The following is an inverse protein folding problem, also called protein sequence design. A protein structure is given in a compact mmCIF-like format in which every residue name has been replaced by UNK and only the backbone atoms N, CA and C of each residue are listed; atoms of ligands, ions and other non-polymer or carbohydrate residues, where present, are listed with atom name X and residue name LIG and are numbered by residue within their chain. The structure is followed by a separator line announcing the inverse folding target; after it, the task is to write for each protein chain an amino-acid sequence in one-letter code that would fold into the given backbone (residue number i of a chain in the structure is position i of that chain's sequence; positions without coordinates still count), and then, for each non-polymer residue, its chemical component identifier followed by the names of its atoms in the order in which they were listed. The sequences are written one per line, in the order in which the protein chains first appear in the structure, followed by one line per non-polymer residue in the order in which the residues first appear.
data_IF_353710542609
#
_entry.id   IF_353710542609
#
_cell.length_a   1.000
_cell.length_b   1.000
_cell.length_c   1.000
_cell.angle_alpha   90.00
_cell.angle_beta   90.00
_cell.angle_gamma   90.00
#
_symmetry.space_group_name_H-M   'P 1'
#
loop_
_entity.id
_entity.type
_entity.pdbx_description
1 polymer ?
#
# COMPACT_ATOMS: atom_id res chain seq x y z
N UNK A 1 22.16 13.31 0.09
CA UNK A 1 20.78 13.44 -0.02
C UNK A 1 20.59 11.74 -0.51
N UNK A 2 19.11 11.23 0.37
CA UNK A 2 18.87 10.07 0.04
C UNK A 2 18.52 9.80 -1.44
N UNK A 3 19.26 8.97 -2.17
CA UNK A 3 18.60 8.66 -3.41
C UNK A 3 17.42 8.02 -3.80
N UNK A 4 17.08 9.06 -4.63
CA UNK A 4 15.25 9.01 -4.70
C UNK A 4 15.10 8.11 -5.50
N UNK A 5 13.91 7.44 -5.48
CA UNK A 5 13.84 5.76 -6.59
C UNK A 5 13.84 6.42 -8.45
N UNK A 6 13.27 7.88 -8.73
CA UNK A 6 13.44 7.94 -9.55
C UNK A 6 14.74 8.47 -10.45
N UNK A 7 15.89 7.90 -9.34
CA UNK A 7 16.85 8.29 -9.91
C UNK A 7 17.54 7.17 -11.12
N UNK A 8 17.58 7.51 -12.55
CA UNK A 8 17.97 6.58 -13.08
C UNK A 8 18.85 4.86 -12.98
N UNK A 9 19.68 5.03 -12.47
CA UNK A 9 20.56 3.94 -11.48
C UNK A 9 19.04 2.70 -10.77
N UNK A 10 18.52 3.46 -10.01
CA UNK A 10 17.03 2.51 -9.51
C UNK A 10 15.84 2.50 -10.45
N UNK A 11 15.96 2.41 -11.66
CA UNK A 11 15.05 2.38 -12.61
C UNK A 11 14.75 1.01 -12.86
N UNK A 12 15.13 -0.12 -12.90
CA UNK A 12 15.33 -1.79 -13.00
C UNK A 12 14.68 -2.36 -11.70
N UNK A 13 14.20 -1.16 -10.49
CA UNK A 13 13.53 -1.47 -8.94
C UNK A 13 12.61 -1.55 -9.29
N UNK A 14 12.16 0.27 -9.76
CA UNK A 14 10.79 0.15 -9.93
C UNK A 14 10.08 -0.35 -10.61
N UNK A 15 10.85 -0.67 -11.67
CA UNK A 15 10.41 -1.85 -12.89
C UNK A 15 9.76 -2.83 -12.38
N UNK A 16 10.59 -3.74 -11.12
CA UNK A 16 10.08 -4.46 -10.74
C UNK A 16 8.88 -4.56 -10.23
N UNK A 17 8.74 -3.43 -9.73
CA UNK A 17 7.15 -3.37 -8.59
C UNK A 17 6.36 -3.69 -9.47
N UNK A 18 6.24 -2.79 -10.51
CA UNK A 18 5.52 -2.72 -11.83
C UNK A 18 4.98 -3.94 -12.68
N UNK A 19 6.50 -4.90 -12.82
CA UNK A 19 6.09 -6.65 -13.27
C UNK A 19 5.60 -7.08 -12.45
N UNK A 20 4.86 -6.95 -11.22
CA UNK A 20 4.35 -7.90 -9.94
C UNK A 20 2.70 -7.82 -10.59
N UNK A 21 2.52 -6.54 -10.90
CA UNK A 21 0.90 -6.59 -11.11
C UNK A 21 0.51 -6.89 -12.68
N UNK A 22 -0.64 -7.11 -12.52
CA UNK A 22 -1.36 -7.38 -13.79
C UNK A 22 -1.65 -6.68 -14.93
N UNK A 23 -2.08 -5.45 -14.60
CA UNK A 23 -1.47 -4.35 -15.43
C UNK A 23 -1.15 -3.16 -15.12
N UNK A 24 -0.58 -2.45 -15.61
CA UNK A 24 0.85 -1.14 -14.67
C UNK A 24 -0.11 -0.14 -15.35
N UNK A 25 -0.92 -0.16 -15.97
CA UNK A 25 -1.59 1.29 -16.55
C UNK A 25 -1.06 2.09 -17.31
N UNK A 26 0.19 1.44 -17.89
CA UNK A 26 1.30 2.43 -19.49
C UNK A 26 2.26 2.71 -18.08
N UNK A 27 2.60 2.35 -16.94
CA UNK A 27 3.59 2.69 -16.35
C UNK A 27 4.57 2.34 -16.80
N UNK A 28 5.09 1.21 -17.22
CA UNK A 28 6.29 0.54 -17.78
C UNK A 28 7.04 1.45 -19.60
N UNK A 29 5.60 1.05 -20.38
CA UNK A 29 6.27 2.46 -21.69
C UNK A 29 6.55 3.43 -21.42
N UNK A 30 6.07 4.50 -20.52
CA UNK A 30 5.88 5.90 -20.34
C UNK A 30 7.29 5.91 -19.50
N UNK A 31 7.65 5.09 -18.49
CA UNK A 31 8.79 5.20 -17.77
C UNK A 31 10.42 4.96 -18.56
N UNK A 32 10.07 3.52 -20.00
CA UNK A 32 11.24 3.63 -20.80
C UNK A 32 11.47 4.92 -21.33
N UNK A 33 10.39 5.73 -21.86
CA UNK A 33 10.67 7.00 -22.67
C UNK A 33 11.14 8.32 -21.98
N UNK A 34 11.08 7.86 -20.65
CA UNK A 34 11.56 8.69 -19.46
C UNK A 34 12.91 8.66 -18.65
N UNK A 35 13.28 7.18 -19.00
CA UNK A 35 14.34 6.59 -18.60
C UNK A 35 15.62 7.05 -19.58
N UNK A 36 15.29 6.79 -21.27
CA UNK A 36 15.84 7.47 -22.32
C UNK A 36 16.28 8.77 -22.21
N UNK A 37 14.69 9.20 -22.27
CA UNK A 37 15.09 10.86 -22.29
C UNK A 37 16.63 11.23 -20.61
N UNK A 38 16.14 10.76 -19.81
CA UNK A 38 17.07 11.19 -18.85
C UNK A 38 18.64 10.76 -19.23
N UNK A 39 18.48 9.47 -19.74
CA UNK A 39 20.24 8.97 -20.02
C UNK A 39 20.86 10.60 -21.01
N UNK A 40 19.77 10.78 -21.98
CA UNK A 40 20.10 11.85 -23.11
C UNK A 40 19.92 13.28 -22.22
N UNK A 41 20.40 13.47 -20.91
CA UNK A 41 19.68 14.42 -20.22
C UNK A 41 18.98 15.12 -20.65
N UNK A 42 17.61 15.24 -21.18
CA UNK A 42 16.24 15.65 -22.31
C UNK A 42 15.58 16.10 -20.73
N UNK A 43 14.77 17.45 -20.84
CA UNK A 43 13.77 17.73 -19.86
C UNK A 43 12.82 16.63 -18.99
N UNK A 44 12.06 15.55 -20.17
CA UNK A 44 11.51 14.69 -19.52
C UNK A 44 11.64 13.74 -18.59
N UNK A 45 12.89 13.56 -18.53
CA UNK A 45 13.50 12.56 -17.86
C UNK A 45 13.60 13.05 -16.20
N UNK A 46 13.12 14.38 -16.12
CA UNK A 46 13.20 14.79 -14.81
C UNK A 46 11.70 14.22 -14.49
N UNK A 47 10.52 13.72 -15.21
CA UNK A 47 9.17 13.42 -14.74
C UNK A 47 9.34 11.45 -14.92
N UNK A 48 10.73 11.37 -14.45
CA UNK A 48 10.81 9.43 -14.43
C UNK A 48 10.33 9.13 -13.50
N UNK A 49 9.27 7.91 -13.41
CA UNK A 49 8.71 7.26 -12.32
C UNK A 49 7.37 8.58 -11.05
N UNK A 50 7.54 9.69 -11.61
CA UNK A 50 6.38 10.81 -11.13
C UNK A 50 5.13 10.43 -11.43
N UNK A 51 4.35 9.65 -12.56
CA UNK A 51 3.41 9.05 -12.73
C UNK A 51 3.52 8.04 -13.63
N UNK A 52 2.19 6.66 -13.32
CA UNK A 52 1.43 6.86 -12.38
C UNK A 52 2.52 6.53 -10.98
N UNK A 53 1.83 6.58 -9.86
CA UNK A 53 2.36 6.09 -8.57
C UNK A 53 2.65 5.21 -7.94
N UNK A 54 3.72 4.67 -8.05
CA UNK A 54 3.91 3.29 -7.93
C UNK A 54 3.44 2.40 -6.14
N UNK A 55 3.57 2.96 -5.36
CA UNK A 55 3.47 2.85 -3.93
C UNK A 55 2.23 1.34 -4.16
N UNK A 56 1.25 1.04 -5.05
CA UNK A 56 0.41 -0.12 -4.86
C UNK A 56 1.15 -1.42 -5.29
N UNK A 57 1.81 -0.84 -6.34
CA UNK A 57 3.00 -1.70 -7.56
C UNK A 57 4.02 -2.30 -6.72
N UNK A 58 4.33 -1.50 -5.44
CA UNK A 58 5.65 -2.01 -4.60
C UNK A 58 4.93 -2.65 -3.65
N UNK A 59 3.54 -2.57 -2.62
CA UNK A 59 3.03 -3.15 -1.99
C UNK A 59 2.61 -4.39 -2.54
N UNK A 60 2.10 -4.59 -3.62
CA UNK A 60 2.02 -5.89 -4.63
C UNK A 60 2.69 -6.91 -5.00
N UNK A 61 4.13 -5.80 -4.97
CA UNK A 61 5.50 -6.65 -5.11
C UNK A 61 6.00 -7.17 -4.12
N UNK A 62 6.19 -6.46 -3.01
CA UNK A 62 6.32 -7.03 -1.45
C UNK A 62 5.26 -8.31 -1.12
N UNK A 63 4.42 -8.32 -1.41
CA UNK A 63 3.11 -9.57 -1.10
C UNK A 63 3.60 -10.76 -1.93
N UNK A 64 3.96 -10.55 -3.24
CA UNK A 64 4.25 -11.73 -4.56
C UNK A 64 5.34 -12.11 -3.46
N UNK A 65 6.76 -11.24 -4.06
CA UNK A 65 8.24 -11.76 -3.42
C UNK A 65 8.15 -12.44 -1.83
N UNK A 66 7.13 -12.01 -0.82
CA UNK A 66 7.35 -13.05 0.02
C UNK A 66 6.11 -14.17 -0.59
N UNK A 67 5.87 -14.94 -1.35
CA UNK A 67 5.24 -15.81 -1.72
C UNK A 67 3.42 -16.52 -1.57
N UNK A 68 2.77 -14.66 -1.21
CA UNK A 68 1.87 -15.27 -0.90
C UNK A 68 0.74 -14.84 -2.39
N UNK A 69 -0.40 -15.95 -2.11
CA UNK A 69 -1.15 -16.10 -3.66
C UNK A 69 -1.69 -14.88 -4.10
N UNK A 70 -2.30 -14.94 -5.85
CA UNK A 70 -3.17 -14.01 -5.66
C UNK A 70 -4.34 -14.17 -4.93
N UNK A 71 -4.78 -14.96 -4.95
CA UNK A 71 -5.97 -15.27 -4.58
C UNK A 71 -5.78 -14.72 -2.82
N UNK A 72 -5.10 -14.89 -2.32
CA UNK A 72 -4.94 -14.63 -0.82
C UNK A 72 -4.66 -12.73 -0.98
N UNK A 73 -3.70 -11.70 -1.89
CA UNK A 73 -3.49 -10.63 -1.73
C UNK A 73 -3.54 -10.31 -3.73
N UNK A 74 -4.98 -9.90 -4.07
CA UNK A 74 -5.10 -9.41 -5.46
C UNK A 74 -3.77 -8.49 -5.48
N UNK A 75 -3.05 -8.62 -6.42
CA UNK A 75 -1.82 -7.86 -6.77
C UNK A 75 -2.91 -6.74 -7.58
N UNK A 76 -2.38 -5.22 -7.58
CA UNK A 76 -3.06 -3.87 -8.12
C UNK A 76 -1.78 -3.53 -8.37
N UNK A 77 -1.95 -2.06 -9.14
CA UNK A 77 -1.60 -0.94 -9.98
C UNK A 77 -2.04 -0.13 -8.86
N UNK A 78 -3.35 -0.25 -8.43
CA UNK A 78 -4.08 1.01 -8.12
C UNK A 78 -4.10 0.51 -6.30
N UNK A 79 -4.19 1.53 -4.84
CA UNK A 79 -4.78 0.69 -4.05
C UNK A 79 -6.05 0.48 -3.35
N UNK A 80 -6.95 1.49 -4.15
CA UNK A 80 -8.35 1.27 -3.90
C UNK A 80 -8.95 -0.58 -4.82
N UNK A 81 -8.09 -0.75 -5.69
CA UNK A 81 -8.66 -2.04 -6.18
C UNK A 81 -8.34 -3.14 -5.22
N UNK A 82 -7.08 -3.59 -4.78
CA UNK A 82 -6.70 -4.84 -4.07
C UNK A 82 -7.54 -4.68 -2.48
N UNK A 83 -7.99 -3.74 -1.99
CA UNK A 83 -8.83 -3.06 -1.76
C UNK A 83 -10.14 -3.86 -1.36
N UNK A 84 -10.79 -3.42 -2.35
CA UNK A 84 -11.94 -3.95 -2.96
C UNK A 84 -12.17 -5.06 -2.96
N UNK A 85 -10.89 -6.00 -3.41
CA UNK A 85 -10.69 -7.38 -3.42
C UNK A 85 -10.77 -8.13 -1.99
N UNK A 86 -9.82 -7.96 -1.25
CA UNK A 86 -10.04 -8.07 0.53
C UNK A 86 -10.95 -7.82 1.15
N UNK A 87 -11.54 -6.53 0.87
CA UNK A 87 -13.18 -6.29 1.44
C UNK A 87 -14.07 -7.08 1.19
N UNK A 88 -14.16 -7.33 -0.38
CA UNK A 88 -15.30 -8.52 -0.99
C UNK A 88 -15.05 -9.56 -0.34
N UNK A 89 -13.63 -10.10 -0.03
CA UNK A 89 -13.00 -11.63 0.52
C UNK A 89 -13.60 -11.30 1.76
N UNK A 90 -13.25 -10.54 2.64
CA UNK A 90 -13.53 -10.74 4.18
C UNK A 90 -15.19 -10.20 4.37
N UNK A 91 -16.01 -9.93 3.93
CA UNK A 91 -17.34 -10.12 3.48
C UNK A 91 -18.13 -11.87 3.42
N UNK A 92 -17.33 -11.95 2.29
CA UNK A 92 -17.53 -13.04 1.63
C UNK A 92 -17.55 -14.52 2.54
N UNK A 93 -16.19 -14.69 3.03
CA UNK A 93 -15.82 -15.51 4.07
C UNK A 93 -15.27 -15.01 5.24
N UNK A 94 -15.77 -14.07 6.01
CA UNK A 94 -15.09 -13.42 6.96
C UNK A 94 -14.12 -14.44 8.26
N UNK A 95 -14.19 -15.82 8.31
CA UNK A 95 -13.90 -17.04 9.14
C UNK A 95 -12.12 -17.19 7.98
N UNK A 96 -12.30 -16.90 6.41
CA UNK A 96 -11.73 -17.89 6.14
C UNK A 96 -10.52 -16.64 4.88
N UNK A 97 -10.94 -15.71 5.18
CA UNK A 97 -9.92 -14.23 4.76
C UNK A 97 -9.05 -13.86 4.93
N UNK A 98 -7.36 -14.11 4.56
CA UNK A 98 -6.64 -13.76 4.74
C UNK A 98 -6.32 -12.12 5.46
N UNK A 99 -7.17 -11.52 5.06
CA UNK A 99 -7.18 -10.57 5.29
C UNK A 99 -8.67 -9.82 5.53
N UNK A 100 -8.52 -9.19 6.99
CA UNK A 100 -9.53 -8.38 7.61
C UNK A 100 -9.84 -6.49 7.60
N UNK A 101 -10.70 -6.02 7.52
CA UNK A 101 -10.91 -4.61 7.53
C UNK A 101 -11.77 -4.32 8.62
N UNK A 102 -10.81 -3.26 9.25
CA UNK A 102 -10.88 -2.78 10.82
C UNK A 102 -11.20 -1.46 10.71
N UNK A 103 -11.88 -0.64 11.49
CA UNK A 103 -11.61 0.85 12.03
C UNK A 103 -10.24 0.98 12.64
N UNK A 104 -9.98 2.35 12.29
CA UNK A 104 -8.67 2.40 13.51
C UNK A 104 -8.95 2.09 14.87
N UNK A 105 -10.04 2.36 15.65
CA UNK A 105 -10.81 2.27 16.69
C UNK A 105 -11.02 1.08 17.05
N UNK A 106 -10.73 -0.11 16.07
CA UNK A 106 -11.12 -1.63 16.66
C UNK A 106 -10.34 -2.17 17.09
N UNK A 107 -8.93 -1.60 16.94
CA UNK A 107 -8.23 -2.86 17.16
C UNK A 107 -6.32 -2.15 17.01
N UNK A 108 -5.33 -2.50 18.05
CA UNK A 108 -4.06 -1.92 17.50
C UNK A 108 -3.64 -2.60 16.45
N UNK A 109 -2.88 -2.06 15.95
CA UNK A 109 -2.09 -2.56 14.53
C UNK A 109 -1.19 -3.82 15.13
N UNK A 110 -0.79 -4.13 13.98
CA UNK A 110 0.62 -5.38 14.33
C UNK A 110 1.30 -5.99 12.94
N UNK A 111 2.65 -6.25 13.07
CA UNK A 111 2.85 -6.50 12.00
C UNK A 111 2.54 -7.27 11.05
N UNK A 112 2.65 -7.14 9.41
CA UNK A 112 1.94 -7.79 8.24
C UNK A 112 0.66 -7.21 8.51
N UNK A 113 0.13 -5.88 9.23
CA UNK A 113 -1.00 -5.25 8.70
C UNK A 113 -0.41 -3.95 7.63
N UNK A 114 -2.13 -3.93 7.11
CA UNK A 114 -2.05 -2.46 6.47
C UNK A 114 -2.47 -1.37 6.97
N UNK A 115 -2.05 -0.58 6.91
CA UNK A 115 -2.43 1.02 7.47
C UNK A 115 -3.17 1.80 6.10
N UNK A 116 -4.13 2.02 5.83
CA UNK A 116 -4.86 2.65 4.42
C UNK A 116 -5.48 4.10 5.01
N UNK A 117 -5.36 5.06 4.08
CA UNK A 117 -5.77 6.10 4.05
C UNK A 117 -6.09 6.71 2.51
N UNK A 118 -7.30 7.24 2.95
CA UNK A 118 -7.95 8.34 1.74
C UNK A 118 -6.81 9.45 1.71
N UNK A 119 -6.72 9.74 0.18
CA UNK A 119 -5.97 10.77 -0.41
C UNK A 119 -7.02 11.74 -1.46
N UNK A 120 -8.42 10.93 -1.83
CA UNK A 120 -8.87 11.66 -2.69
C UNK A 120 -9.60 13.32 -2.09
N UNK A 121 -10.44 13.78 -2.93
CA UNK A 121 -10.45 15.87 -2.42
C UNK A 121 -12.04 15.44 -1.32
N UNK A 122 -12.60 14.21 -1.60
CA UNK A 122 -13.32 13.94 -0.77
C UNK A 122 -12.95 12.87 0.00
N UNK A 123 -12.30 12.76 1.27
CA UNK A 123 -12.15 11.51 1.68
C UNK A 123 -13.48 10.94 2.63
N UNK A 124 -13.22 10.18 2.49
CA UNK A 124 -14.09 9.10 2.92
C UNK A 124 -13.99 9.15 4.65
N UNK A 125 -15.09 8.95 5.59
CA UNK A 125 -15.13 9.27 6.86
C UNK A 125 -14.59 7.56 7.55
N UNK A 126 -15.34 6.34 6.80
CA UNK A 126 -15.48 5.17 7.49
C UNK A 126 -15.15 4.10 6.40
N UNK A 127 -14.20 2.91 6.72
CA UNK A 127 -14.16 2.48 5.57
C UNK A 127 -15.27 1.46 4.41
N UNK A 128 -16.47 1.15 5.39
CA UNK A 128 -17.53 0.85 4.71
C UNK A 128 -17.95 1.59 3.68
N UNK A 129 -17.69 3.09 3.89
CA UNK A 129 -18.20 3.73 2.80
C UNK A 129 -18.01 3.51 1.01
N UNK A 130 -16.38 3.16 1.49
CA UNK A 130 -15.66 2.47 0.34
C UNK A 130 -16.67 1.56 -0.66
N UNK A 131 -17.30 0.56 -0.31
CA UNK A 131 -18.37 -0.77 -0.76
C UNK A 131 -19.36 0.44 -1.97
N UNK A 132 -19.67 1.17 -1.76
CA UNK A 132 -20.80 1.86 -2.62
C UNK A 132 -19.68 2.63 -3.89
N UNK A 133 -18.39 2.63 -3.37
CA UNK A 133 -17.34 2.89 -4.40
C UNK A 133 -16.63 1.82 -5.38
N UNK A 134 -17.17 0.50 -5.15
CA UNK A 134 -16.17 -0.38 -5.47
C UNK A 134 -16.91 -0.66 -7.19
N UNK A 135 -15.26 -0.78 -7.66
CA UNK A 135 -14.48 -0.82 -9.05
C UNK A 135 -14.13 0.64 -9.37
N UNK A 136 -14.55 1.22 -8.61
CA UNK A 136 -13.77 3.09 -9.38
C UNK A 136 -12.73 3.19 -8.47
N UNK A 137 -12.10 4.27 -9.70
CA UNK A 137 -10.37 4.57 -8.74
C UNK A 137 -10.82 5.64 -7.57
N UNK A 138 -10.01 5.33 -6.52
CA UNK A 138 -10.25 6.56 -5.59
C UNK A 138 -8.07 6.45 -5.37
N UNK A 139 -7.62 7.75 -4.98
CA UNK A 139 -6.79 7.99 -4.66
C UNK A 139 -6.33 7.49 -3.09
N UNK A 140 -6.01 6.76 -3.11
CA UNK A 140 -5.66 6.01 -1.87
C UNK A 140 -3.97 5.58 -1.65
N UNK A 141 -3.72 5.58 -0.62
CA UNK A 141 -2.11 5.27 -0.08
C UNK A 141 -2.11 3.91 1.30
N UNK A 142 -1.46 2.96 1.13
CA UNK A 142 -1.31 2.56 2.15
C UNK A 142 0.07 1.79 2.06
N UNK A 143 0.37 1.66 3.89
CA UNK A 143 2.03 1.43 4.17
C UNK A 143 1.89 -0.28 4.75
N UNK A 144 2.89 -0.65 5.01
CA UNK A 144 3.28 -2.38 5.87
C UNK A 144 3.02 -2.18 7.30
N UNK A 145 2.89 -2.77 7.97
CA UNK A 145 2.75 -2.38 9.40
C UNK A 145 4.26 -3.71 9.48
N UNK A 146 5.48 -3.19 10.17
CA UNK A 146 6.62 -4.04 10.49
C UNK A 146 7.22 -4.27 11.85
N UNK A 147 6.83 -3.46 12.44
CA UNK A 147 7.16 -3.45 13.86
C UNK A 147 5.87 -2.37 14.64
N UNK A 148 5.94 -2.46 16.29
CA UNK A 148 4.64 -1.83 17.10
C UNK A 148 5.35 -1.96 18.27
N UNK A 149 6.56 -0.79 18.38
CA UNK A 149 6.90 -0.96 19.76
C UNK A 149 6.58 -0.05 20.94
N UNK A 150 6.42 0.03 22.25
CA UNK A 150 5.61 0.52 22.86
C UNK A 150 5.56 2.69 22.26
N UNK A 151 4.18 2.87 22.29
CA UNK A 151 3.87 4.16 22.11
C UNK A 151 4.17 4.64 20.72
N UNK A 152 4.58 3.48 19.70
CA UNK A 152 4.50 3.99 17.94
C UNK A 152 4.37 2.79 17.34
N UNK A 153 4.14 2.70 16.00
CA UNK A 153 3.60 1.71 15.07
C UNK A 153 4.77 2.07 13.95
N UNK A 154 5.14 1.45 13.44
CA UNK A 154 6.34 1.47 12.32
C UNK A 154 5.78 0.86 11.06
N UNK A 155 5.60 1.57 9.96
CA UNK A 155 4.98 0.80 8.94
C UNK A 155 5.72 1.80 7.46
N UNK A 156 6.00 0.43 6.74
CA UNK A 156 6.71 0.79 5.17
C UNK A 156 6.00 0.89 3.93
N UNK A 157 6.11 1.83 3.13
CA UNK A 157 5.56 2.98 2.02
C UNK A 157 6.31 2.84 1.42
N UNK A 158 5.05 2.32 0.08
CA UNK A 158 6.17 2.73 -1.63
C UNK A 158 5.55 4.28 -1.66
N UNK A 159 6.68 4.97 -2.63
CA UNK A 159 6.31 6.20 -3.38
C UNK A 159 6.24 7.17 -2.21
N UNK A 160 6.28 7.21 -1.26
CA UNK A 160 6.67 8.11 -0.36
C UNK A 160 7.59 9.25 -0.52
N UNK A 161 7.23 10.44 -0.85
CA UNK A 161 8.84 11.62 -1.66
C UNK A 161 9.13 10.79 -2.69
N UNK A 162 8.70 9.88 -3.21
CA UNK A 162 9.82 9.10 -4.43
C UNK A 162 10.61 8.37 -3.66
N UNK A 163 10.30 7.40 -2.35
CA UNK A 163 10.90 6.68 -1.79
C UNK A 163 10.37 5.07 -1.45
N UNK A 164 11.15 4.38 -0.52
CA UNK A 164 10.55 3.52 -0.09
C UNK A 164 10.84 3.67 1.39
N UNK A 165 9.69 4.38 2.28
CA UNK A 165 10.18 5.09 3.43
C UNK A 165 9.49 4.44 4.21
N UNK A 166 9.66 4.41 5.25
CA UNK A 166 9.31 3.61 6.90
C UNK A 166 8.74 5.10 7.66
N UNK A 167 7.52 5.10 7.89
CA UNK A 167 6.98 5.91 8.72
C UNK A 167 6.60 5.78 9.96
N UNK A 168 7.03 6.26 10.73
CA UNK A 168 6.44 6.12 12.14
C UNK A 168 5.42 6.93 12.96
N UNK A 169 4.63 6.38 13.50
CA UNK A 169 2.86 6.64 13.72
C UNK A 169 2.88 6.61 15.31
N UNK A 170 2.64 7.73 15.76
CA UNK A 170 2.03 7.76 17.30
C UNK A 170 1.38 6.98 17.72
N UNK A 171 1.74 5.85 18.67
CA UNK A 171 0.45 5.15 19.29
C UNK A 171 0.19 5.36 21.00
N UNK A 172 -1.15 5.14 21.39
CA UNK A 172 -1.25 4.92 22.54
C UNK A 172 -1.11 3.96 23.46
N UNK A 173 -1.25 3.97 24.97
CA UNK A 173 -0.76 2.85 25.79
C UNK A 173 -1.75 1.78 25.45
N UNK A 174 -2.55 1.47 24.58
CA UNK A 174 -3.52 0.22 24.14
C UNK A 174 -2.76 -0.10 22.66
N UNK A 175 -1.99 0.71 22.17
CA UNK A 175 -1.33 0.19 21.05
C UNK A 175 -1.92 0.79 19.70
N UNK A 176 -3.18 1.15 19.82
CA UNK A 176 -3.92 1.80 18.96
C UNK A 176 -3.12 3.52 18.51
N UNK A 177 -3.31 3.81 16.90
CA UNK A 177 -3.11 4.59 16.50
C UNK A 177 -3.30 5.98 17.02
N UNK A 178 -2.46 7.02 17.44
CA UNK A 178 -3.20 8.32 17.94
C UNK A 178 -3.53 9.08 16.88
N UNK A 179 -4.96 9.90 16.64
CA UNK A 179 -5.00 10.43 15.96
C UNK A 179 -4.22 11.21 14.83
N UNK A 180 -4.42 11.50 13.76
CA UNK A 180 -3.54 12.09 13.02
C UNK A 180 -3.61 13.63 13.36
N UNK A 181 -2.47 14.06 13.35
CA UNK A 181 -2.47 15.45 13.75
C UNK A 181 -3.17 16.77 12.48
N UNK A 182 -3.62 18.20 12.62
CA UNK A 182 -3.77 18.51 11.68
C UNK A 182 -2.99 18.26 10.17
N UNK A 183 -3.48 18.62 9.50
CA UNK A 183 -3.16 18.79 7.95
C UNK A 183 -2.66 17.01 8.06
N UNK A 184 -2.08 16.24 8.55
CA UNK A 184 -2.09 14.85 7.88
C UNK A 184 -3.77 14.27 7.65
N UNK A 185 -3.42 13.51 6.44
CA UNK A 185 -5.11 12.54 6.10
C UNK A 185 -4.65 11.25 7.78
N UNK A 186 -6.04 11.41 7.89
CA UNK A 186 -6.37 10.26 9.41
C UNK A 186 -6.13 8.85 8.78
N UNK A 187 -6.00 7.68 9.59
CA UNK A 187 -6.36 6.71 8.95
C UNK A 187 -7.61 5.98 8.76
N UNK A 188 -7.99 5.24 7.40
CA UNK A 188 -9.44 5.12 7.15
C UNK A 188 -10.17 3.72 7.59
N UNK A 189 -8.62 2.44 7.27
CA UNK A 189 -8.80 1.59 7.47
C UNK A 189 -7.53 0.70 7.54
N UNK A 190 -7.93 -0.23 8.65
CA UNK A 190 -6.40 -0.82 9.27
C UNK A 190 -6.96 -2.24 8.83
N UNK A 191 -6.29 -2.85 7.70
CA UNK A 191 -6.36 -3.89 6.94
C UNK A 191 -5.69 -5.27 8.25
N UNK A 192 -6.10 -6.13 9.17
CA UNK A 192 -5.36 -7.15 9.87
C UNK A 192 -5.43 -8.19 8.52
N UNK A 193 -3.70 -8.46 9.10
CA UNK A 193 -3.06 -9.40 7.98
C UNK A 193 -3.18 -10.87 8.87
N UNK A 194 -4.03 -11.63 8.27
CA UNK A 194 -4.43 -13.33 8.75
C UNK A 194 -3.59 -14.43 8.53
N UNK A 195 -2.48 -13.57 7.61
CA UNK A 195 -1.33 -14.12 6.50
C UNK A 195 -0.67 -15.63 7.30
N UNK A 196 -0.72 -16.56 7.28
CA UNK A 196 -0.02 -17.70 8.58
C UNK A 196 -0.66 -18.16 9.68
N UNK A 197 -2.03 -17.88 9.54
CA UNK A 197 -2.89 -17.94 10.43
C UNK A 197 -4.52 -19.09 10.03
N UNK A 198 -4.20 -19.16 9.09
CA UNK A 198 -5.44 -20.08 8.25
C UNK A 198 -5.01 -21.40 8.23
N UNK A 199 -5.90 -22.30 7.75
CA UNK A 199 -5.18 -23.60 7.75
C UNK A 199 -5.37 -23.68 6.64
N UNK A 200 -3.65 -24.28 6.02
CA UNK A 200 -3.35 -25.49 7.20
C UNK A 200 -1.85 -24.75 8.45
N UNK A 201 -1.49 -23.49 8.12
CA UNK A 201 -0.80 -23.15 8.62
C UNK A 201 -1.36 -22.55 10.43
N UNK A 202 -2.58 -22.79 10.55
CA UNK A 202 -2.89 -22.29 11.69
C UNK A 202 -2.18 -23.31 12.89
N UNK A 203 -1.29 -22.81 13.72
CA UNK A 203 -0.42 -23.09 14.56
C UNK A 203 -1.48 -23.53 15.58
N UNK A 204 -0.79 -23.93 17.00
CA UNK A 204 -2.21 -24.89 17.75
C UNK A 204 -2.36 -23.51 18.66
#
# INVERSE_FOLDING_TARGET
MAAREADPGNFPRVMAYWQAVPEDHGAIPLNRRRYAAALARQPEGAALWSTPYWSAAFISWVFRAAGIDAAEFPPSATHAFYLDGLIATARRFPAEAPFIPHAPDERAPAPGDLLCFDRGPSPLRHWTERLAEAGRARAMHCDIVVETPPGEVRAVGGNVLDAVTMTIYPAGPDGRLLAAPPGRRPLLLLMESRLGWLPPWSGP
#
